data_IF_771270762489
#
_entry.id   IF_771270762489
#
_cell.length_a   1.000
_cell.length_b   1.000
_cell.length_c   1.000
_cell.angle_alpha   90.00
_cell.angle_beta   90.00
_cell.angle_gamma   90.00
#
_symmetry.space_group_name_H-M   'P 1'
#
loop_
_entity.id
_entity.type
_entity.pdbx_description
1 polymer ?
#
# COMPACT_ATOMS: atom_id res chain seq x y z
N UNK A 1 -3.58 -37.56 -10.35
CA UNK A 1 -4.13 -37.71 -8.54
C UNK A 1 -3.05 -38.29 -8.10
N UNK A 2 -2.22 -37.84 -7.39
CA UNK A 2 -1.65 -38.49 -6.43
C UNK A 2 -1.34 -38.12 -4.87
N UNK A 3 -1.88 -37.95 -4.36
CA UNK A 3 -1.50 -38.78 -2.53
C UNK A 3 -1.51 -37.30 -1.84
N UNK A 4 -2.58 -36.75 -1.70
CA UNK A 4 -2.75 -35.94 -0.56
C UNK A 4 -3.38 -36.71 0.79
N UNK A 5 -2.28 -38.28 1.05
CA UNK A 5 -3.32 -38.34 2.17
C UNK A 5 -2.61 -39.28 2.99
N UNK A 6 -0.92 -38.39 3.57
CA UNK A 6 -0.40 -38.89 4.77
C UNK A 6 0.12 -37.69 5.27
N UNK A 7 -0.43 -36.52 6.36
CA UNK A 7 0.23 -35.97 7.38
C UNK A 7 0.11 -36.53 8.39
N UNK A 8 1.09 -37.72 8.48
CA UNK A 8 1.53 -38.18 9.77
C UNK A 8 2.31 -36.93 10.53
N UNK A 9 1.57 -36.34 11.80
CA UNK A 9 1.92 -35.23 11.98
C UNK A 9 3.30 -35.20 12.33
N UNK A 10 4.39 -35.22 11.41
CA UNK A 10 5.88 -34.99 11.06
C UNK A 10 6.42 -33.88 12.40
N UNK A 11 7.39 -34.84 13.28
CA UNK A 11 8.24 -33.91 14.30
C UNK A 11 9.18 -32.76 13.65
N UNK A 12 9.07 -31.88 14.35
CA UNK A 12 9.56 -30.36 14.32
C UNK A 12 10.88 -30.89 13.27
N UNK A 13 11.54 -31.53 13.74
CA UNK A 13 13.51 -32.64 13.70
C UNK A 13 13.16 -33.30 11.96
N UNK A 14 11.77 -33.61 11.71
CA UNK A 14 11.75 -34.26 10.35
C UNK A 14 11.55 -32.97 9.52
N UNK A 15 10.50 -32.08 10.10
CA UNK A 15 10.33 -30.80 9.18
C UNK A 15 11.62 -30.12 8.72
N UNK A 16 12.13 -30.25 10.02
CA UNK A 16 13.47 -29.25 9.87
C UNK A 16 14.49 -29.72 8.25
N UNK A 17 14.92 -31.21 8.57
CA UNK A 17 15.57 -31.99 7.79
C UNK A 17 14.95 -31.42 5.98
N UNK A 18 13.60 -31.81 5.77
CA UNK A 18 12.85 -31.54 4.75
C UNK A 18 13.42 -30.02 4.57
N UNK A 19 12.88 -29.19 5.16
CA UNK A 19 13.09 -27.88 4.31
C UNK A 19 14.45 -27.24 4.12
N UNK A 20 15.66 -28.04 5.05
CA UNK A 20 17.29 -27.92 4.95
C UNK A 20 17.39 -28.72 3.26
N UNK A 21 17.01 -29.64 3.10
CA UNK A 21 17.42 -30.70 1.74
C UNK A 21 16.78 -30.10 0.82
N UNK A 22 15.67 -28.95 0.51
CA UNK A 22 15.12 -28.48 -0.08
C UNK A 22 15.19 -26.96 -0.51
N UNK A 23 16.43 -26.33 0.26
CA UNK A 23 16.61 -24.90 0.26
C UNK A 23 17.14 -24.38 -1.09
N UNK A 24 18.39 -25.28 -1.97
CA UNK A 24 18.53 -25.04 -3.31
C UNK A 24 18.16 -25.77 -4.43
N UNK A 25 16.43 -26.06 -3.79
CA UNK A 25 15.72 -26.49 -4.90
C UNK A 25 14.51 -25.28 -5.43
N UNK A 26 14.66 -24.21 -5.94
CA UNK A 26 13.87 -23.38 -6.52
C UNK A 26 12.20 -24.37 -6.46
N UNK A 27 12.47 -25.23 -7.24
CA UNK A 27 11.32 -25.84 -7.68
C UNK A 27 10.34 -26.29 -6.34
N UNK A 28 11.00 -26.29 -5.33
CA UNK A 28 10.16 -26.96 -3.93
C UNK A 28 9.69 -26.02 -3.31
N UNK A 29 9.75 -25.11 -3.49
CA UNK A 29 9.25 -23.69 -3.25
C UNK A 29 8.21 -22.85 -4.29
N UNK A 30 7.34 -22.42 -3.50
CA UNK A 30 5.70 -21.63 -4.17
C UNK A 30 6.30 -20.04 -4.66
N UNK A 31 5.75 -19.64 -5.96
CA UNK A 31 6.17 -18.19 -6.69
C UNK A 31 6.69 -17.56 -5.62
N UNK A 32 8.16 -16.76 -5.61
CA UNK A 32 8.23 -15.85 -4.89
C UNK A 32 7.28 -14.23 -4.93
N UNK A 33 6.58 -14.38 -3.71
CA UNK A 33 5.87 -12.67 -3.32
C UNK A 33 6.84 -11.89 -3.44
N UNK A 34 6.68 -10.65 -4.18
CA UNK A 34 7.35 -9.56 -4.50
C UNK A 34 6.38 -8.58 -3.44
N UNK A 35 7.10 -8.36 -1.87
CA UNK A 35 6.45 -7.46 -1.47
C UNK A 35 7.15 -5.99 -2.21
N UNK A 36 6.03 -5.18 -2.27
CA UNK A 36 6.34 -3.89 -2.79
C UNK A 36 5.92 -3.07 -1.23
N UNK A 37 6.75 -2.58 -0.53
CA UNK A 37 6.42 -1.83 0.83
C UNK A 37 6.43 -0.39 0.17
N UNK A 38 5.32 -0.27 -0.02
CA UNK A 38 5.01 1.62 -0.36
C UNK A 38 5.52 2.18 0.99
N UNK A 39 6.84 2.94 0.47
CA UNK A 39 7.37 3.82 1.23
C UNK A 39 6.67 4.90 1.88
N UNK A 40 6.04 5.13 3.34
CA UNK A 40 5.17 5.96 3.21
C UNK A 40 5.91 7.43 3.47
N UNK A 41 5.33 8.36 2.47
CA UNK A 41 5.91 9.50 2.35
C UNK A 41 5.88 10.64 3.68
N UNK A 42 6.02 10.83 4.39
CA UNK A 42 5.96 11.45 5.60
C UNK A 42 5.94 13.00 5.35
N UNK A 43 5.07 14.11 6.01
CA UNK A 43 5.19 15.42 5.99
C UNK A 43 4.92 15.82 7.35
N UNK A 44 6.11 16.52 7.74
CA UNK A 44 5.48 17.58 8.86
C UNK A 44 4.71 18.74 8.42
N UNK A 45 4.15 18.92 9.78
CA UNK A 45 2.81 19.80 9.78
C UNK A 45 3.11 20.39 10.71
N UNK A 46 3.34 22.04 10.81
CA UNK A 46 3.23 22.67 12.08
C UNK A 46 1.84 22.65 13.00
N UNK A 47 2.15 22.61 14.68
CA UNK A 47 0.98 22.16 15.44
C UNK A 47 -0.18 22.90 15.06
N UNK A 48 0.09 23.76 14.73
CA UNK A 48 -1.32 24.96 14.30
C UNK A 48 -1.88 24.33 12.90
N UNK A 49 -1.13 24.06 11.98
CA UNK A 49 -1.79 23.38 10.97
C UNK A 49 -2.29 21.92 11.12
N UNK A 50 -1.33 21.17 11.67
CA UNK A 50 -1.76 19.99 12.18
C UNK A 50 -3.38 19.56 12.80
N UNK A 51 -3.38 20.84 14.17
CA UNK A 51 -4.91 20.70 14.88
C UNK A 51 -5.91 21.56 13.62
N UNK A 52 -5.77 22.20 13.04
CA UNK A 52 -6.77 22.42 11.86
C UNK A 52 -7.03 21.59 11.20
N UNK A 53 -6.29 20.89 10.52
CA UNK A 53 -6.37 19.22 9.86
C UNK A 53 -7.26 18.23 10.73
N UNK A 54 -7.14 18.14 11.87
CA UNK A 54 -8.02 17.23 13.00
C UNK A 54 -9.23 17.53 13.30
N UNK A 55 -9.45 19.22 13.13
CA UNK A 55 -10.87 19.65 13.11
C UNK A 55 -11.60 19.75 11.75
N UNK A 56 -11.27 19.81 10.81
CA UNK A 56 -11.69 19.98 9.41
C UNK A 56 -12.23 18.18 9.28
N UNK A 57 -11.00 17.25 9.39
CA UNK A 57 -11.28 15.63 9.16
C UNK A 57 -12.44 15.48 10.00
N UNK A 58 -12.65 15.88 11.45
CA UNK A 58 -13.58 14.97 11.90
C UNK A 58 -14.79 15.89 11.78
N UNK A 59 -15.67 17.55 11.34
CA UNK A 59 -16.24 18.14 10.21
C UNK A 59 -16.93 17.31 9.36
N UNK A 60 -16.11 16.82 8.76
CA UNK A 60 -16.23 16.21 7.11
C UNK A 60 -16.42 14.37 7.17
N UNK A 61 -16.91 13.94 8.68
CA UNK A 61 -16.62 12.52 9.13
C UNK A 61 -15.63 11.47 8.21
N UNK A 62 -14.00 11.87 8.13
CA UNK A 62 -13.43 11.37 7.23
C UNK A 62 -12.51 10.28 8.67
N UNK A 63 -12.03 8.82 8.19
CA UNK A 63 -11.72 8.54 8.95
C UNK A 63 -10.72 8.40 9.88
N UNK A 64 -9.62 9.47 9.16
CA UNK A 64 -8.53 9.79 9.69
C UNK A 64 -7.98 11.42 8.64
N UNK A 65 -6.90 11.91 9.67
CA UNK A 65 -6.54 13.24 9.12
C UNK A 65 -5.37 12.91 8.12
N UNK A 66 -4.78 11.66 7.57
CA UNK A 66 -4.63 11.79 6.39
C UNK A 66 -5.57 11.36 5.22
N UNK A 67 -6.55 10.71 5.17
CA UNK A 67 -7.73 10.42 4.72
C UNK A 67 -8.50 11.62 4.03
N UNK A 68 -8.87 12.67 5.51
CA UNK A 68 -9.14 14.27 4.88
C UNK A 68 -7.81 14.87 3.86
N UNK A 69 -6.68 14.99 4.37
CA UNK A 69 -5.81 15.55 3.58
C UNK A 69 -5.28 15.20 2.11
N UNK A 70 -5.39 13.42 1.63
CA UNK A 70 -5.54 13.08 0.52
C UNK A 70 -6.84 13.69 -0.46
N UNK A 71 -7.48 13.19 0.64
CA UNK A 71 -9.06 14.22 -0.24
C UNK A 71 -8.70 15.96 -0.54
N UNK A 72 -8.38 16.31 0.14
CA UNK A 72 -7.91 17.77 -0.37
C UNK A 72 -6.86 18.13 -1.43
N UNK A 73 -5.97 17.32 -1.68
CA UNK A 73 -4.63 17.15 -2.45
C UNK A 73 -5.22 16.87 -3.74
N UNK A 74 -5.70 15.54 -3.49
CA UNK A 74 -7.05 14.99 -5.05
C UNK A 74 -7.82 16.29 -5.58
N UNK A 75 -8.58 16.55 -4.97
CA UNK A 75 -9.71 17.86 -5.33
C UNK A 75 -8.67 19.12 -5.99
N UNK A 76 -7.33 19.27 -5.09
CA UNK A 76 -6.72 20.59 -6.24
C UNK A 76 -5.99 20.09 -7.27
N UNK A 77 -4.97 18.18 -7.09
CA UNK A 77 -4.79 18.23 -8.11
C UNK A 77 -6.10 18.61 -9.44
N UNK A 78 -7.01 17.81 -9.07
CA UNK A 78 -7.97 18.05 -10.40
C UNK A 78 -8.17 19.15 -10.86
N UNK A 79 -8.22 19.72 -10.07
CA UNK A 79 -9.09 21.48 -10.30
C UNK A 79 -8.22 22.10 -11.29
N UNK A 80 -6.47 21.75 -10.78
CA UNK A 80 -5.33 22.51 -11.36
C UNK A 80 -5.41 22.16 -12.70
N UNK A 81 -5.58 20.59 -12.67
CA UNK A 81 -5.68 19.64 -13.96
C UNK A 81 -6.65 20.47 -15.15
N UNK A 82 -7.58 20.69 -14.56
CA UNK A 82 -9.04 21.37 -15.21
C UNK A 82 -8.65 22.61 -16.20
N UNK A 83 -7.70 23.25 -15.30
CA UNK A 83 -8.02 24.91 -15.73
C UNK A 83 -6.67 25.14 -16.43
N UNK A 84 -5.63 24.06 -16.07
CA UNK A 84 -4.46 23.58 -17.27
C UNK A 84 -5.10 22.92 -18.44
N UNK A 85 -5.92 22.47 -18.95
CA UNK A 85 -6.19 22.09 -20.20
C UNK A 85 -7.57 23.06 -21.24
N UNK A 86 -7.74 23.42 -20.34
CA UNK A 86 -8.71 25.01 -20.40
C UNK A 86 -7.68 26.20 -21.41
N UNK A 87 -6.75 26.46 -20.68
CA UNK A 87 -5.53 27.49 -21.20
C UNK A 87 -4.68 26.44 -22.51
N UNK A 88 -4.60 25.35 -22.29
CA UNK A 88 -4.22 25.00 -23.38
C UNK A 88 -4.96 24.84 -24.83
N UNK A 89 -6.47 24.78 -24.25
CA UNK A 89 -6.61 24.37 -25.66
C UNK A 89 -7.21 25.92 -26.23
N UNK A 90 -7.10 27.07 -25.62
CA UNK A 90 -6.79 28.75 -25.80
C UNK A 90 -5.86 28.78 -26.32
N UNK A 91 -4.62 28.42 -26.12
CA UNK A 91 -3.69 28.52 -26.82
C UNK A 91 -3.28 27.94 -28.19
N UNK A 92 -3.74 26.69 -28.17
CA UNK A 92 -3.99 25.92 -29.38
C UNK A 92 -4.85 25.73 -30.45
N UNK A 93 -5.65 27.30 -30.34
CA UNK A 93 -6.94 27.59 -31.11
C UNK A 93 -6.47 28.86 -31.39
#
# INVERSE_FOLDING_TARGET
>A
MKDIDQVKGLSEAEIDEIVISQAENDSAWEETISVHLAIPTTMSLSPEIAARAAFFAQLRKKSSVEDWLRSIIQERIDFEEAAFTELKQTLLS
#
